data_IF_336665214467
#
_entry.id   IF_336665214467
#
_cell.length_a   1.000
_cell.length_b   1.000
_cell.length_c   1.000
_cell.angle_alpha   90.00
_cell.angle_beta   90.00
_cell.angle_gamma   90.00
#
_symmetry.space_group_name_H-M   'P 1'
#
loop_
_entity.id
_entity.type
_entity.pdbx_description
1 polymer ?
#
# COMPACT_ATOMS: atom_id res chain seq x y z
N UNK A 1 -33.74 3.40 -4.14
CA UNK A 1 -34.51 4.48 -3.44
C UNK A 1 -34.71 2.99 -1.85
N UNK A 2 -33.47 3.56 -1.36
CA UNK A 2 -33.42 3.10 -0.08
C UNK A 2 -33.39 4.20 0.69
N UNK A 3 -34.25 4.36 1.53
CA UNK A 3 -33.98 4.78 2.69
C UNK A 3 -33.28 4.73 4.13
N UNK A 4 -32.04 5.64 3.71
CA UNK A 4 -31.47 5.62 4.48
C UNK A 4 -31.66 6.88 5.90
N UNK A 5 -32.67 6.48 6.42
CA UNK A 5 -32.97 6.99 7.77
C UNK A 5 -32.14 6.95 8.79
N UNK A 6 -31.76 7.65 9.52
CA UNK A 6 -31.03 7.24 10.67
C UNK A 6 -29.98 8.12 11.39
N UNK A 7 -30.03 9.64 11.44
CA UNK A 7 -28.99 10.55 11.81
C UNK A 7 -28.53 10.16 13.31
N UNK A 8 -28.42 8.66 13.90
CA UNK A 8 -28.40 8.67 15.07
C UNK A 8 -26.49 7.62 15.25
N UNK A 9 -26.30 7.80 16.32
CA UNK A 9 -25.01 7.11 16.91
C UNK A 9 -25.61 5.48 16.44
N UNK A 10 -24.85 4.96 15.67
CA UNK A 10 -25.03 3.62 15.32
C UNK A 10 -24.37 2.70 16.17
N UNK A 11 -25.12 1.50 17.27
CA UNK A 11 -24.55 0.62 17.63
C UNK A 11 -23.67 -0.18 17.60
N UNK A 12 -23.48 0.05 16.43
CA UNK A 12 -22.21 -1.60 15.22
C UNK A 12 -20.52 -0.31 15.22
N UNK A 13 -21.37 1.03 15.31
CA UNK A 13 -19.98 2.18 15.72
C UNK A 13 -19.18 2.02 16.73
N UNK A 14 -20.39 1.64 18.16
CA UNK A 14 -19.48 1.94 19.29
C UNK A 14 -18.90 0.13 19.66
N UNK A 15 -19.31 -0.84 18.79
CA UNK A 15 -19.24 -2.15 18.84
C UNK A 15 -17.66 -2.05 17.84
N UNK A 16 -17.57 -1.38 16.57
CA UNK A 16 -16.61 -1.67 16.41
C UNK A 16 -15.30 -0.67 17.22
N UNK A 17 -15.35 0.43 17.03
CA UNK A 17 -14.72 1.51 18.92
C UNK A 17 -14.07 0.76 19.55
N UNK A 18 -14.95 -0.49 20.33
CA UNK A 18 -14.58 -1.14 21.50
C UNK A 18 -13.75 -2.72 20.71
N UNK A 19 -14.36 -3.09 19.34
CA UNK A 19 -13.17 -3.95 19.10
C UNK A 19 -12.03 -3.80 18.55
N UNK A 20 -11.44 -2.47 18.24
CA UNK A 20 -10.82 -1.93 17.87
C UNK A 20 -9.47 -1.48 19.24
N UNK A 21 -10.38 -1.05 20.08
CA UNK A 21 -9.63 -0.67 21.69
C UNK A 21 -9.03 -2.34 21.98
N UNK A 22 -9.77 -2.91 21.99
CA UNK A 22 -9.83 -4.93 22.31
C UNK A 22 -8.67 -5.33 21.74
N UNK A 23 -8.19 -4.70 20.88
CA UNK A 23 -6.86 -5.50 19.59
C UNK A 23 -5.80 -4.53 20.05
N UNK A 24 -6.09 -4.36 20.51
CA UNK A 24 -4.97 -3.38 21.44
C UNK A 24 -4.54 -1.97 20.78
N UNK A 25 -5.34 -1.38 19.67
CA UNK A 25 -5.23 0.24 19.19
C UNK A 25 -5.02 0.95 20.49
N UNK A 26 -4.38 1.90 20.36
CA UNK A 26 -4.04 2.43 21.10
C UNK A 26 -5.11 3.78 21.89
N UNK A 27 -5.13 3.87 22.96
CA UNK A 27 -7.10 4.72 23.36
C UNK A 27 -7.09 6.24 22.64
N UNK A 28 -6.15 6.75 22.50
CA UNK A 28 -6.09 8.08 21.99
C UNK A 28 -6.71 8.28 20.41
N UNK A 29 -6.35 7.01 19.71
CA UNK A 29 -6.92 6.93 17.90
C UNK A 29 -7.70 6.84 17.71
N UNK A 30 -8.89 5.22 19.04
CA UNK A 30 -9.71 5.25 19.10
C UNK A 30 -10.82 6.26 19.32
N UNK A 31 -10.44 7.23 20.28
CA UNK A 31 -11.50 8.29 20.56
C UNK A 31 -11.09 9.42 19.37
N UNK A 32 -10.20 9.31 18.79
CA UNK A 32 -10.33 10.47 17.56
C UNK A 32 -10.79 9.70 16.30
N UNK A 33 -10.77 8.60 16.16
CA UNK A 33 -11.83 7.89 15.36
C UNK A 33 -13.71 8.45 15.85
N UNK A 34 -13.68 7.74 17.02
CA UNK A 34 -14.77 8.41 17.71
C UNK A 34 -15.57 9.98 17.75
N UNK A 35 -14.47 10.87 17.96
CA UNK A 35 -14.80 12.68 17.36
C UNK A 35 -14.80 12.68 16.42
N UNK A 36 -14.22 12.13 14.92
CA UNK A 36 -14.71 11.99 13.55
C UNK A 36 -16.26 11.62 13.26
N UNK A 37 -16.31 10.30 14.10
CA UNK A 37 -17.66 10.20 13.55
C UNK A 37 -18.68 10.79 13.81
N UNK A 38 -18.50 11.32 15.56
CA UNK A 38 -19.48 12.51 15.89
C UNK A 38 -19.36 13.32 15.02
N UNK A 39 -18.25 14.26 14.55
CA UNK A 39 -18.17 15.28 14.11
C UNK A 39 -19.10 15.37 12.27
N UNK A 40 -18.88 13.75 12.34
CA UNK A 40 -19.61 13.63 10.89
C UNK A 40 -20.84 13.48 11.15
N UNK A 41 -21.46 12.95 11.67
CA UNK A 41 -23.01 12.37 12.38
C UNK A 41 -23.43 14.23 12.75
N UNK A 42 -23.13 14.92 13.41
CA UNK A 42 -23.14 16.20 13.34
C UNK A 42 -23.51 17.02 11.70
N UNK A 43 -22.60 17.04 11.11
CA UNK A 43 -22.57 17.40 9.80
C UNK A 43 -23.24 16.98 8.69
N UNK A 44 -23.93 15.59 9.02
CA UNK A 44 -24.74 14.70 8.21
C UNK A 44 -25.96 15.57 8.52
N UNK A 45 -26.38 15.76 9.95
CA UNK A 45 -27.16 16.31 10.21
C UNK A 45 -28.14 17.85 10.33
N UNK A 46 -26.74 18.72 10.09
CA UNK A 46 -26.85 20.19 9.21
C UNK A 46 -26.68 20.12 8.32
N UNK A 47 -27.06 19.00 7.18
CA UNK A 47 -26.85 19.29 5.79
C UNK A 47 -25.34 19.86 4.94
N UNK A 48 -24.56 19.48 5.48
CA UNK A 48 -23.53 20.12 5.51
C UNK A 48 -22.42 18.82 4.22
N UNK A 49 -22.85 18.09 4.38
CA UNK A 49 -22.41 16.68 3.89
C UNK A 49 -22.87 17.05 2.17
N UNK A 50 -24.22 17.24 2.32
CA UNK A 50 -24.89 17.62 0.81
C UNK A 50 -24.30 18.80 0.35
N UNK A 51 -23.87 19.73 0.90
CA UNK A 51 -23.61 20.99 0.13
C UNK A 51 -22.12 20.29 -0.28
N UNK A 52 -21.57 19.64 0.00
CA UNK A 52 -19.86 19.20 -0.59
C UNK A 52 -20.26 18.04 -1.04
N UNK A 53 -21.45 17.55 -1.72
CA UNK A 53 -21.32 16.61 -2.52
C UNK A 53 -20.45 15.15 -1.73
N UNK A 54 -20.98 15.01 -0.94
CA UNK A 54 -20.20 14.03 0.11
C UNK A 54 -21.61 12.85 0.80
N UNK A 55 -21.08 11.89 1.59
CA UNK A 55 -21.54 11.10 2.18
C UNK A 55 -20.87 10.52 3.01
N UNK A 56 -22.09 9.99 4.39
CA UNK A 56 -21.11 9.00 4.84
C UNK A 56 -21.54 7.67 4.79
N UNK A 57 -20.41 7.01 4.43
CA UNK A 57 -21.12 5.26 4.63
C UNK A 57 -19.66 4.59 5.80
N UNK A 58 -20.27 3.51 6.17
CA UNK A 58 -19.73 2.43 7.43
C UNK A 58 -19.77 3.07 8.26
N UNK A 59 -20.48 4.50 8.37
CA UNK A 59 -20.46 5.03 9.77
C UNK A 59 -19.25 6.45 9.80
N UNK A 60 -18.21 5.80 9.94
CA UNK A 60 -17.14 6.79 10.09
C UNK A 60 -16.34 7.25 8.35
N UNK A 61 -16.32 6.46 7.61
CA UNK A 61 -15.74 7.65 6.50
C UNK A 61 -16.60 7.74 5.76
N UNK A 62 -16.16 8.86 5.57
CA UNK A 62 -16.33 10.19 4.44
C UNK A 62 -16.27 9.76 3.09
N UNK A 63 -17.17 9.75 2.66
CA UNK A 63 -17.26 9.40 0.81
C UNK A 63 -17.26 10.81 0.06
N UNK A 64 -16.26 11.95 -0.31
CA UNK A 64 -16.17 13.05 -1.14
C UNK A 64 -16.19 12.79 -2.44
N UNK A 65 -17.36 13.06 -2.74
CA UNK A 65 -17.47 13.00 -4.72
C UNK A 65 -16.62 14.20 -5.26
N UNK A 66 -16.14 13.76 -6.14
CA UNK A 66 -15.54 15.26 -6.98
C UNK A 66 -15.61 14.77 -8.87
N UNK A 67 -16.02 16.11 -9.37
CA UNK A 67 -16.07 16.26 -11.01
C UNK A 67 -14.65 16.59 -11.64
N UNK A 68 -13.57 17.48 -10.85
CA UNK A 68 -12.72 17.74 -11.07
C UNK A 68 -11.89 16.47 -11.31
N UNK A 69 -11.38 16.50 -12.54
CA UNK A 69 -10.29 15.27 -13.32
C UNK A 69 -10.87 14.27 -14.19
N UNK A 70 -12.32 14.90 -14.49
CA UNK A 70 -12.79 14.11 -15.98
C UNK A 70 -12.27 14.69 -17.09
N UNK A 71 -11.51 15.79 -17.12
CA UNK A 71 -10.46 16.30 -18.07
C UNK A 71 -9.69 15.40 -18.52
N UNK A 72 -8.75 15.38 -17.42
CA UNK A 72 -7.45 14.29 -17.86
C UNK A 72 -7.86 13.10 -17.94
N UNK A 73 -8.94 12.22 -17.69
CA UNK A 73 -9.08 11.20 -17.86
C UNK A 73 -9.70 10.97 -19.40
N UNK A 74 -10.58 12.04 -19.68
CA UNK A 74 -10.70 12.06 -21.47
C UNK A 74 -9.63 12.31 -22.31
N UNK A 75 -8.91 12.73 -21.63
CA UNK A 75 -7.76 13.15 -22.61
C UNK A 75 -6.94 11.36 -22.67
N UNK A 76 -6.59 11.30 -21.17
CA UNK A 76 -6.02 10.08 -21.59
C UNK A 76 -6.48 8.73 -22.25
N UNK A 77 -7.88 8.69 -21.55
CA UNK A 77 -8.48 7.50 -22.21
C UNK A 77 -9.24 7.49 -23.76
N UNK A 78 -8.34 8.62 -24.59
CA UNK A 78 -8.90 8.79 -26.37
C UNK A 78 -8.10 7.72 -27.17
N UNK A 79 -7.45 6.98 -26.44
CA UNK A 79 -6.65 6.00 -27.04
C UNK A 79 -6.97 4.74 -26.55
N UNK A 80 -8.29 4.67 -27.44
CA UNK A 80 -9.04 3.42 -27.01
C UNK A 80 -8.21 2.39 -27.33
N UNK A 81 -7.98 1.82 -28.22
CA UNK A 81 -7.06 0.66 -29.00
C UNK A 81 -5.74 0.65 -28.06
N UNK A 82 -5.34 1.11 -27.11
CA UNK A 82 -4.04 1.10 -26.34
C UNK A 82 -4.60 0.71 -25.27
N UNK A 83 -5.78 1.37 -24.59
CA UNK A 83 -6.55 0.94 -23.55
C UNK A 83 -6.70 -0.29 -23.48
N UNK A 84 -7.46 -0.78 -24.39
CA UNK A 84 -8.20 -2.22 -24.28
C UNK A 84 -7.10 -3.31 -24.62
N UNK A 85 -6.04 -2.71 -25.21
CA UNK A 85 -4.80 -3.82 -25.55
C UNK A 85 -4.41 -4.31 -23.61
N UNK A 86 -3.90 -2.57 -23.09
CA UNK A 86 -3.81 -2.90 -21.75
C UNK A 86 -4.55 -3.42 -20.85
N UNK A 87 -5.80 -3.37 -20.78
CA UNK A 87 -7.27 -4.17 -20.38
C UNK A 87 -6.89 -5.92 -20.30
N UNK A 88 -6.61 -6.19 -21.73
CA UNK A 88 -6.40 -7.55 -21.49
C UNK A 88 -5.14 -7.68 -21.14
N UNK A 89 -3.98 -6.99 -21.32
CA UNK A 89 -2.67 -7.66 -20.66
C UNK A 89 -3.15 -7.68 -19.17
N UNK A 90 -3.64 -6.55 -18.29
CA UNK A 90 -4.11 -6.60 -17.49
C UNK A 90 -5.02 -7.61 -16.78
N UNK A 91 -5.84 -8.40 -17.67
CA UNK A 91 -6.49 -9.70 -17.08
C UNK A 91 -5.49 -11.01 -16.92
N UNK A 92 -4.45 -11.30 -17.74
CA UNK A 92 -3.71 -12.04 -17.84
C UNK A 92 -2.54 -11.78 -16.52
N UNK A 93 -1.70 -10.49 -16.23
CA UNK A 93 -1.10 -10.07 -15.17
C UNK A 93 -1.58 -10.21 -14.18
N UNK A 94 -3.13 -10.00 -13.63
CA UNK A 94 -3.37 -10.88 -12.19
C UNK A 94 -3.40 -11.79 -12.47
N UNK A 95 -4.06 -12.80 -13.60
CA UNK A 95 -4.67 -14.27 -13.32
C UNK A 95 -2.58 -14.86 -12.80
N UNK A 96 -1.72 -14.39 -13.46
CA UNK A 96 -0.44 -14.37 -13.05
C UNK A 96 0.10 -14.73 -11.68
N UNK A 97 -0.24 -13.65 -11.64
CA UNK A 97 0.27 -12.89 -9.66
C UNK A 97 -0.62 -13.37 -9.17
N UNK A 98 -1.89 -13.72 -9.30
CA UNK A 98 -2.58 -14.20 -8.02
C UNK A 98 -2.10 -15.60 -7.70
N UNK A 99 -1.97 -16.60 -9.44
CA UNK A 99 -1.25 -18.07 -9.60
C UNK A 99 -0.28 -17.56 -8.41
N UNK A 100 0.44 -17.14 -8.94
CA UNK A 100 1.91 -17.10 -7.97
C UNK A 100 1.82 -16.64 -6.50
N UNK A 101 1.33 -15.63 -6.17
CA UNK A 101 0.74 -15.69 -4.94
C UNK A 101 0.20 -16.72 -3.83
N UNK A 102 -0.76 -17.60 -4.87
CA UNK A 102 -1.44 -18.67 -3.90
C UNK A 102 -0.14 -19.76 -4.47
N UNK A 103 0.11 -20.03 -5.54
CA UNK A 103 1.19 -21.14 -5.27
C UNK A 103 2.66 -20.62 -4.08
N UNK A 104 2.84 -19.56 -3.97
CA UNK A 104 3.62 -18.89 -2.52
C UNK A 104 3.57 -19.14 -0.99
N UNK A 105 1.90 -18.88 -1.26
CA UNK A 105 1.46 -19.37 0.07
C UNK A 105 1.28 -20.42 0.37
N UNK A 106 1.18 -21.45 -0.43
CA UNK A 106 0.74 -22.93 -0.39
C UNK A 106 2.03 -23.26 -0.12
N UNK A 107 3.26 -23.15 -1.08
CA UNK A 107 4.75 -23.66 -0.68
C UNK A 107 4.89 -23.64 0.91
N UNK A 108 5.05 -21.91 0.72
CA UNK A 108 5.07 -21.38 2.42
C UNK A 108 4.33 -22.09 3.26
N UNK A 109 2.99 -22.47 3.40
CA UNK A 109 2.15 -23.62 4.46
C UNK A 109 3.21 -24.77 4.65
N UNK A 110 3.14 -25.30 3.54
CA UNK A 110 4.08 -26.75 3.86
C UNK A 110 5.51 -26.55 3.89
N UNK A 111 5.74 -25.52 3.59
CA UNK A 111 7.74 -25.28 4.23
C UNK A 111 7.42 -25.24 6.13
N UNK A 112 6.64 -24.33 6.48
CA UNK A 112 6.03 -23.96 8.08
C UNK A 112 5.73 -25.16 8.68
N UNK A 113 5.28 -26.14 7.95
CA UNK A 113 4.62 -27.44 8.41
C UNK A 113 5.39 -28.16 8.82
N UNK A 114 6.57 -28.33 7.95
CA UNK A 114 8.18 -29.41 7.68
C UNK A 114 8.87 -29.20 8.95
N UNK A 115 8.49 -26.97 9.23
CA UNK A 115 9.70 -26.90 9.78
C UNK A 115 9.40 -25.46 9.86
N UNK A 116 8.71 -25.98 11.25
CA UNK A 116 8.17 -25.13 12.61
C UNK A 116 9.01 -23.97 12.81
N UNK A 117 8.96 -22.68 13.14
CA UNK A 117 9.43 -21.42 13.24
C UNK A 117 10.32 -21.71 14.70
N UNK A 118 11.48 -21.33 15.39
CA UNK A 118 11.53 -21.24 16.77
C UNK A 118 11.07 -20.61 17.18
N UNK A 119 10.89 -19.43 16.66
CA UNK A 119 10.41 -18.14 17.21
C UNK A 119 9.48 -17.94 15.90
N UNK A 120 8.28 -17.06 16.69
CA UNK A 120 6.98 -16.81 16.17
C UNK A 120 7.50 -14.89 16.31
N UNK A 121 6.91 -14.01 14.90
CA UNK A 121 7.23 -12.94 15.28
C UNK A 121 5.85 -12.55 15.26
N UNK A 122 5.72 -11.59 16.16
CA UNK A 122 4.77 -10.76 16.88
C UNK A 122 3.66 -10.17 15.69
N UNK A 123 2.44 -9.85 15.99
CA UNK A 123 1.60 -9.54 14.89
C UNK A 123 1.65 -8.39 14.84
N UNK A 124 2.08 -7.82 15.69
CA UNK A 124 2.06 -6.17 15.11
C UNK A 124 3.49 -5.44 14.44
N UNK A 125 4.59 -6.65 14.04
CA UNK A 125 5.43 -6.40 13.44
C UNK A 125 5.31 -7.26 11.75
N UNK A 126 4.22 -8.46 11.54
CA UNK A 126 3.49 -8.94 10.34
C UNK A 126 2.54 -8.03 10.01
N UNK A 127 1.81 -7.00 10.88
CA UNK A 127 0.85 -6.44 9.79
C UNK A 127 1.82 -4.98 9.36
N UNK A 128 3.08 -5.01 9.42
CA UNK A 128 3.34 -3.54 8.89
C UNK A 128 2.69 -1.94 9.31
N UNK A 129 1.99 -1.94 10.36
CA UNK A 129 1.12 -0.73 10.04
C UNK A 129 2.21 0.73 10.49
N UNK A 130 2.05 1.30 9.35
CA UNK A 130 2.74 2.49 9.31
C UNK A 130 2.59 3.41 10.72
N UNK A 131 3.56 3.65 11.26
CA UNK A 131 3.49 4.63 12.65
C UNK A 131 3.30 3.84 13.62
N UNK A 132 3.00 2.74 13.44
CA UNK A 132 3.11 1.68 15.27
C UNK A 132 3.60 0.29 14.79
N UNK A 133 4.61 -0.05 13.57
CA UNK A 133 5.54 -0.48 13.70
C UNK A 133 6.98 -0.06 13.86
N UNK A 134 7.59 -0.04 14.33
CA UNK A 134 8.76 0.53 15.39
C UNK A 134 10.21 1.03 14.17
N UNK A 135 9.90 0.46 13.10
CA UNK A 135 11.13 0.42 11.57
C UNK A 135 10.26 0.94 10.82
N UNK A 136 8.73 1.21 10.96
CA UNK A 136 7.95 1.51 9.46
C UNK A 136 7.53 3.09 9.61
N UNK A 137 7.91 4.07 8.97
CA UNK A 137 7.75 5.62 9.68
C UNK A 137 6.62 5.83 8.63
N UNK A 138 5.34 6.83 9.27
CA UNK A 138 4.34 7.05 9.05
C UNK A 138 4.14 7.61 7.69
N UNK A 139 5.06 8.27 7.38
CA UNK A 139 4.93 9.65 6.00
C UNK A 139 4.83 8.81 4.39
N UNK A 140 6.12 8.21 4.61
CA UNK A 140 6.55 8.01 3.52
C UNK A 140 5.39 6.71 3.13
N UNK A 141 5.06 5.90 3.17
CA UNK A 141 3.95 4.42 3.05
C UNK A 141 3.12 5.08 3.20
N UNK A 142 2.41 6.40 3.96
CA UNK A 142 1.28 7.18 3.87
C UNK A 142 0.83 7.94 2.29
N UNK A 143 2.18 8.74 1.78
CA UNK A 143 2.46 8.80 0.59
C UNK A 143 2.27 7.90 -0.24
N UNK A 144 3.13 6.83 -0.40
CA UNK A 144 3.47 5.62 -1.33
C UNK A 144 1.42 5.22 -1.62
N UNK A 145 0.52 4.82 -0.08
CA UNK A 145 -1.15 4.37 -0.47
C UNK A 145 -1.72 5.46 -1.28
N UNK A 146 -1.70 6.94 -0.95
CA UNK A 146 -2.23 7.94 -1.77
C UNK A 146 -2.05 7.84 -2.80
N UNK A 147 -0.58 7.70 -3.64
CA UNK A 147 -0.37 7.49 -5.18
C UNK A 147 -1.02 6.30 -5.47
N UNK A 148 -1.21 4.97 -5.11
CA UNK A 148 -1.03 3.78 -5.15
C UNK A 148 -2.73 3.57 -5.56
N UNK A 149 -3.26 4.55 -4.08
CA UNK A 149 -4.99 4.68 -4.45
C UNK A 149 -5.44 5.55 -5.75
N UNK A 150 -4.59 6.70 -6.29
CA UNK A 150 -4.73 7.80 -7.06
C UNK A 150 -4.85 6.76 -8.24
N UNK A 151 -3.60 5.86 -8.89
CA UNK A 151 -3.09 5.54 -9.96
C UNK A 151 -4.22 4.59 -10.03
N UNK A 152 -4.66 3.56 -9.08
CA UNK A 152 -5.38 2.22 -8.95
C UNK A 152 -6.98 3.22 -9.35
N UNK A 153 -7.44 4.14 -9.26
CA UNK A 153 -8.71 4.43 -9.06
C UNK A 153 -8.89 5.04 -10.63
N UNK A 154 -8.01 6.02 -11.02
CA UNK A 154 -7.81 6.31 -12.26
C UNK A 154 -7.85 5.01 -13.04
N UNK A 155 -6.94 4.00 -13.00
CA UNK A 155 -6.98 2.60 -14.02
C UNK A 155 -8.22 2.60 -14.53
N UNK A 156 -9.31 1.94 -13.32
CA UNK A 156 -10.74 2.23 -13.45
C UNK A 156 -11.38 2.78 -14.16
N UNK A 157 -11.11 4.01 -14.32
CA UNK A 157 -11.67 4.58 -14.94
C UNK A 157 -11.37 5.14 -16.65
N UNK A 158 -10.07 5.30 -16.37
CA UNK A 158 -9.69 4.85 -18.32
C UNK A 158 -10.29 3.54 -19.04
N UNK A 159 -9.92 2.18 -18.14
CA UNK A 159 -10.83 1.47 -18.83
C UNK A 159 -12.34 1.61 -18.78
N UNK A 160 -13.18 1.72 -17.73
CA UNK A 160 -14.75 2.27 -18.61
C UNK A 160 -14.61 3.03 -19.14
N UNK A 161 -13.98 4.78 -19.52
CA UNK A 161 -14.14 5.11 -20.68
C UNK A 161 -13.38 5.03 -22.05
N UNK A 162 -12.75 4.07 -22.11
CA UNK A 162 -12.25 3.63 -23.20
C UNK A 162 -13.15 2.40 -23.86
N UNK A 163 -13.60 1.73 -22.96
CA UNK A 163 -14.68 0.62 -23.21
C UNK A 163 -16.19 1.55 -23.29
N UNK A 164 -16.11 2.72 -23.64
CA UNK A 164 -17.63 3.76 -23.75
C UNK A 164 -18.17 4.30 -22.33
N UNK A 165 -18.23 3.12 -21.37
CA UNK A 165 -18.73 3.56 -20.11
C UNK A 165 -18.69 5.06 -19.51
N UNK A 166 -19.67 5.71 -19.32
CA UNK A 166 -19.95 6.88 -18.71
C UNK A 166 -19.73 7.10 -17.02
N UNK A 167 -19.01 7.88 -16.56
CA UNK A 167 -18.13 7.76 -15.08
C UNK A 167 -19.20 8.63 -14.33
N UNK A 168 -20.42 8.55 -13.65
CA UNK A 168 -21.11 9.16 -12.41
C UNK A 168 -20.36 9.98 -11.99
N UNK A 169 -18.99 9.62 -10.78
CA UNK A 169 -18.28 10.66 -10.36
C UNK A 169 -17.07 9.30 -10.30
N UNK A 170 -16.14 11.06 -9.27
CA UNK A 170 -15.33 10.16 -9.07
C UNK A 170 -14.97 10.86 -7.30
N UNK A 171 -14.33 9.89 -6.17
CA UNK A 171 -14.17 10.82 -4.85
C UNK A 171 -13.22 9.69 -4.12
N UNK A 172 -12.80 10.15 -3.03
CA UNK A 172 -12.13 9.91 -2.03
C UNK A 172 -12.73 9.39 -0.83
N UNK A 173 -12.40 8.47 -0.11
CA UNK A 173 -12.72 7.67 1.30
C UNK A 173 -11.84 8.38 2.35
N UNK A 174 -12.39 9.25 3.29
CA UNK A 174 -11.44 9.09 4.18
C UNK A 174 -12.06 9.00 5.21
N UNK A 175 -10.97 9.11 6.44
CA UNK A 175 -11.38 9.05 7.88
C UNK A 175 -10.73 10.01 8.73
N UNK A 176 -10.93 10.95 8.81
CA UNK A 176 -10.07 12.26 9.47
C UNK A 176 -9.62 12.79 8.22
N UNK A 177 -8.75 13.39 8.42
CA UNK A 177 -7.69 14.14 7.01
C UNK A 177 -7.44 12.94 6.39
N UNK A 178 -6.81 11.16 6.71
CA UNK A 178 -6.66 10.71 5.92
C UNK A 178 -7.18 10.30 5.03
N UNK A 179 -7.07 9.76 3.63
CA UNK A 179 -7.59 8.96 2.46
C UNK A 179 -6.96 7.55 2.69
N UNK A 180 -8.03 6.96 2.83
CA UNK A 180 -8.13 5.63 2.88
C UNK A 180 -8.41 4.58 2.11
N UNK A 181 -8.62 5.40 0.61
CA UNK A 181 -9.11 4.88 -0.40
C UNK A 181 -9.28 6.29 -1.64
N UNK A 182 -10.02 5.57 -2.39
CA UNK A 182 -10.16 6.54 -3.77
C UNK A 182 -11.52 5.78 -4.50
N UNK A 183 -12.60 6.05 -5.36
CA UNK A 183 -13.23 5.28 -6.35
C UNK A 183 -13.38 6.14 -7.30
N UNK A 184 -13.71 5.01 -8.49
CA UNK A 184 -14.38 5.72 -9.46
C UNK A 184 -15.66 4.85 -10.22
N UNK A 185 -16.53 5.87 -9.97
CA UNK A 185 -17.95 4.84 -10.02
C UNK A 185 -18.99 5.03 -11.59
N UNK A 186 -18.48 4.21 -12.01
CA UNK A 186 -19.54 4.05 -13.61
C UNK A 186 -20.89 4.04 -13.37
N UNK A 187 -21.50 4.54 -14.14
CA UNK A 187 -23.07 4.36 -14.17
C UNK A 187 -23.05 2.74 -14.13
N UNK A 188 -23.76 2.62 -13.16
CA UNK A 188 -24.02 0.93 -12.92
C UNK A 188 -24.77 0.36 -13.87
N UNK A 189 -25.95 0.62 -15.14
CA UNK A 189 -27.05 0.37 -15.57
C UNK A 189 -26.06 -0.07 -16.76
N UNK A 190 -24.70 1.30 -17.40
CA UNK A 190 -23.82 0.74 -18.30
C UNK A 190 -22.84 -0.35 -17.89
N UNK A 191 -22.36 -0.35 -16.49
CA UNK A 191 -21.77 -1.80 -15.94
C UNK A 191 -22.34 -3.07 -16.07
N UNK A 192 -23.53 -3.50 -15.75
CA UNK A 192 -24.58 -4.29 -15.57
C UNK A 192 -24.49 -4.87 -17.19
N UNK A 193 -24.50 -3.59 -17.95
CA UNK A 193 -25.41 -4.44 -19.80
C UNK A 193 -23.49 -4.56 -20.37
N UNK A 194 -22.63 -4.12 -19.74
CA UNK A 194 -21.27 -4.13 -20.60
C UNK A 194 -21.03 -5.71 -20.75
N UNK A 195 -20.12 -6.41 -21.05
CA UNK A 195 -19.39 -7.70 -21.89
C UNK A 195 -19.33 -7.97 -20.76
N UNK A 196 -18.86 -9.32 -20.23
CA UNK A 196 -18.38 -9.92 -19.25
C UNK A 196 -16.53 -9.64 -19.09
N UNK A 197 -15.89 -9.99 -20.47
CA UNK A 197 -15.02 -9.12 -21.01
C UNK A 197 -14.12 -7.84 -20.30
N UNK A 198 -14.97 -6.83 -20.81
CA UNK A 198 -14.55 -5.48 -20.81
C UNK A 198 -14.87 -5.43 -19.35
N UNK A 199 -15.80 -5.81 -18.31
CA UNK A 199 -15.86 -5.55 -16.83
C UNK A 199 -14.51 -6.32 -16.61
N UNK A 200 -14.11 -7.65 -16.62
CA UNK A 200 -12.60 -7.97 -16.31
C UNK A 200 -11.90 -6.84 -16.62
N UNK A 201 -11.59 -6.34 -17.36
CA UNK A 201 -10.49 -5.74 -18.20
C UNK A 201 -10.27 -4.32 -16.94
N UNK A 202 -12.03 -3.83 -17.13
CA UNK A 202 -11.59 -3.25 -15.68
C UNK A 202 -11.57 -3.14 -14.41
N UNK A 203 -11.64 -4.24 -13.98
CA UNK A 203 -11.31 -4.97 -12.52
C UNK A 203 -10.03 -4.78 -12.08
N UNK A 204 -9.82 -6.23 -13.37
CA UNK A 204 -7.86 -6.55 -13.20
C UNK A 204 -6.70 -4.73 -13.59
N UNK A 205 -7.55 -3.41 -14.11
CA UNK A 205 -6.87 -2.38 -14.05
C UNK A 205 -6.22 -1.85 -13.33
N UNK A 206 -6.50 -1.93 -12.17
CA UNK A 206 -6.80 -0.88 -11.29
C UNK A 206 -5.42 -1.75 -10.21
N UNK A 207 -5.29 -2.93 -10.01
CA UNK A 207 -4.26 -3.92 -9.24
C UNK A 207 -3.14 -4.03 -10.15
N UNK A 208 -3.07 -4.66 -11.61
CA UNK A 208 -2.44 -4.11 -12.76
C UNK A 208 -1.20 -2.59 -12.53
N UNK A 209 -1.90 -1.64 -12.28
CA UNK A 209 -1.16 -0.85 -12.71
C UNK A 209 -0.82 -0.36 -11.29
N UNK A 210 -0.48 -0.51 -10.39
CA UNK A 210 -0.16 -0.91 -8.98
C UNK A 210 1.10 -1.79 -8.98
N UNK A 211 0.92 -3.09 -9.59
CA UNK A 211 2.27 -3.97 -9.71
C UNK A 211 2.98 -2.98 -10.54
N UNK A 212 2.95 -2.69 -11.99
CA UNK A 212 3.54 -2.50 -13.00
C UNK A 212 4.22 -1.12 -12.23
N UNK A 213 3.85 -0.06 -11.31
CA UNK A 213 4.24 0.83 -10.84
C UNK A 213 5.28 0.51 -9.55
N UNK A 214 4.91 -0.71 -8.91
CA UNK A 214 5.49 -1.39 -8.11
C UNK A 214 6.79 -1.51 -8.77
N UNK A 215 7.15 -2.05 -9.87
CA UNK A 215 8.03 -3.13 -11.07
C UNK A 215 8.88 -1.56 -11.16
N UNK A 216 8.60 -0.84 -11.76
CA UNK A 216 9.04 0.31 -11.94
C UNK A 216 10.01 1.19 -10.99
N UNK A 217 9.11 1.06 -9.72
CA UNK A 217 9.85 2.04 -8.56
C UNK A 217 10.96 1.15 -8.38
N UNK A 218 10.51 -0.51 -8.19
CA UNK A 218 11.77 -1.27 -8.03
C UNK A 218 13.06 -0.99 -8.95
N UNK A 219 12.75 -0.68 -10.11
CA UNK A 219 14.16 -0.59 -10.84
C UNK A 219 14.67 0.61 -10.80
N UNK A 220 14.06 1.51 -10.59
CA UNK A 220 14.46 2.78 -9.98
C UNK A 220 15.33 3.06 -8.89
N UNK A 221 14.22 2.92 -8.01
CA UNK A 221 15.42 2.05 -6.92
C UNK A 221 17.15 1.57 -6.61
N UNK A 222 16.72 -0.21 -7.49
CA UNK A 222 18.41 -0.86 -7.84
C UNK A 222 19.16 -0.42 -8.81
N UNK A 223 18.60 0.68 -9.09
CA UNK A 223 19.11 1.52 -10.37
C UNK A 223 20.00 2.54 -9.40
N UNK A 224 18.97 3.19 -8.32
CA UNK A 224 19.95 4.46 -7.47
C UNK A 224 20.67 3.90 -7.04
N UNK A 225 20.71 2.49 -5.91
CA UNK A 225 21.18 1.88 -5.46
C UNK A 225 22.54 1.46 -5.71
N UNK A 226 22.80 1.06 -6.88
CA UNK A 226 23.67 0.96 -7.79
C UNK A 226 24.88 2.10 -8.16
N UNK A 227 23.55 3.25 -8.55
CA UNK A 227 24.59 4.28 -8.62
C UNK A 227 25.23 5.00 -7.17
N UNK A 228 24.86 4.61 -6.19
CA UNK A 228 25.49 4.68 -5.09
C UNK A 228 26.27 4.39 -3.76
N UNK A 229 26.08 3.09 -4.67
CA UNK A 229 26.94 2.12 -4.18
C UNK A 229 28.79 2.66 -4.85
N UNK A 230 29.30 2.86 -3.83
CA UNK A 230 30.81 3.66 -5.02
C UNK A 230 31.73 2.08 -4.07
N UNK A 231 32.13 1.38 -5.45
CA UNK A 231 33.60 0.80 -5.28
C UNK A 231 34.35 1.58 -3.65
N UNK A 232 34.62 1.01 -2.71
CA UNK A 232 35.46 1.27 -1.89
C UNK A 232 36.45 -0.13 -1.82
N UNK A 233 37.57 0.18 -2.10
CA UNK A 233 38.53 -0.72 -1.70
C UNK A 233 38.74 -0.79 -0.26
N UNK A 234 38.64 -1.90 0.20
CA UNK A 234 38.92 -2.67 1.67
C UNK A 234 37.74 -3.14 2.04
N UNK A 235 37.38 -3.10 3.60
CA UNK A 235 36.69 -4.30 3.97
C UNK A 235 35.90 -3.70 4.88
N UNK A 236 34.46 -3.78 4.49
CA UNK A 236 33.48 -3.08 5.61
C UNK A 236 33.24 -4.10 6.63
N UNK A 237 32.76 -3.73 7.87
CA UNK A 237 31.99 -4.76 8.85
C UNK A 237 30.45 -4.45 8.63
N UNK A 238 29.69 -5.61 8.19
CA UNK A 238 28.12 -5.15 8.34
C UNK A 238 27.52 -4.94 9.93
N UNK A 239 28.28 -6.12 10.67
CA UNK A 239 28.21 -5.48 11.89
C UNK A 239 28.88 -5.74 13.39
N UNK A 240 29.07 -5.04 14.68
CA UNK A 240 30.21 -5.69 15.45
C UNK A 240 29.89 -6.07 16.52
N UNK A 241 30.43 -7.35 17.03
CA UNK A 241 30.48 -7.55 18.22
C UNK A 241 30.65 -7.02 19.29
N UNK A 242 29.27 -6.70 20.41
CA UNK A 242 29.52 -5.67 21.55
C UNK A 242 30.60 -6.32 22.29
N UNK A 243 31.07 -5.42 23.23
CA UNK A 243 31.79 -5.40 23.63
C UNK A 243 32.98 -6.35 23.19
N UNK A 244 32.97 -6.47 22.03
CA UNK A 244 34.39 -7.16 21.40
C UNK A 244 35.52 -5.98 20.92
N UNK A 245 36.86 -6.28 20.21
CA UNK A 245 38.28 -6.08 19.87
C UNK A 245 38.08 -4.47 19.07
N UNK A 246 36.97 -4.78 18.43
CA UNK A 246 36.55 -4.21 17.00
C UNK A 246 35.79 -2.48 17.73
N UNK A 247 34.59 -2.55 18.57
CA UNK A 247 34.18 -1.77 19.43
C UNK A 247 34.87 -1.11 19.68
N UNK A 248 35.74 -1.75 20.61
CA UNK A 248 37.02 -1.08 21.96
C UNK A 248 38.04 -0.23 21.00
N UNK A 249 37.89 -0.57 19.97
CA UNK A 249 38.82 0.23 18.81
C UNK A 249 38.15 1.30 17.88
N UNK A 250 36.76 1.25 18.32
CA UNK A 250 36.16 2.99 17.82
C UNK A 250 35.28 2.59 16.22
N UNK A 251 35.79 1.31 16.05
CA UNK A 251 35.10 0.85 14.90
C UNK A 251 33.68 0.90 14.76
N UNK A 252 32.69 1.63 13.78
CA UNK A 252 31.65 1.58 13.66
C UNK A 252 31.30 0.36 12.48
N UNK A 253 29.36 -0.19 12.82
CA UNK A 253 28.81 -0.71 11.73
C UNK A 253 28.91 -0.13 10.15
N UNK A 254 29.42 -0.85 8.70
CA UNK A 254 29.24 -0.19 7.93
C UNK A 254 30.59 0.93 7.77
N UNK A 255 31.61 0.87 8.56
CA UNK A 255 32.96 1.76 8.21
C UNK A 255 33.69 0.95 7.38
N UNK A 256 34.39 1.50 6.53
CA UNK A 256 35.72 0.37 5.49
C UNK A 256 37.09 0.86 6.32
N UNK A 257 37.42 -0.53 6.05
CA UNK A 257 38.45 -0.73 7.11
C UNK A 257 39.92 -0.49 5.60
N UNK A 258 40.30 0.64 5.11
CA UNK A 258 41.05 0.93 4.08
C UNK A 258 42.83 0.44 4.03
N UNK A 259 43.12 0.55 5.63
CA UNK A 259 44.45 0.42 5.92
C UNK A 259 44.36 -0.15 7.11
N UNK A 260 45.22 -1.33 7.44
CA UNK A 260 45.69 -1.68 8.38
C UNK A 260 47.30 -1.45 8.66
N UNK A 261 48.00 -0.64 9.83
CA UNK A 261 49.16 -0.48 9.91
C UNK A 261 49.71 -1.54 10.93
N UNK A 262 50.55 -2.48 10.80
CA UNK A 262 51.57 -3.19 11.29
C UNK A 262 51.71 -4.61 10.65
N UNK A 263 52.84 -5.19 11.02
CA UNK A 263 53.01 -6.12 10.72
C UNK A 263 51.82 -7.32 10.41
N UNK A 264 51.42 -7.79 9.69
CA UNK A 264 50.03 -8.73 9.25
C UNK A 264 50.56 -10.04 8.74
N UNK A 265 50.27 -10.69 9.79
CA UNK A 265 50.13 -12.46 9.13
C UNK A 265 49.12 -12.25 8.04
N UNK A 266 49.30 -12.66 7.10
CA UNK A 266 48.55 -12.91 6.10
C UNK A 266 47.86 -14.33 6.30
N UNK A 267 48.20 -15.28 7.10
CA UNK A 267 47.42 -16.39 7.37
C UNK A 267 45.63 -16.29 8.42
N UNK A 268 45.31 -15.15 8.52
CA UNK A 268 43.99 -14.91 9.25
C UNK A 268 43.34 -14.24 8.03
N UNK A 269 44.00 -13.33 6.99
CA UNK A 269 42.87 -12.64 5.92
C UNK A 269 42.71 -13.13 4.58
N UNK A 270 42.93 -14.45 4.67
CA UNK A 270 42.10 -15.34 3.83
C UNK A 270 40.99 -15.34 4.26
N UNK A 271 39.93 -14.31 3.31
CA UNK A 271 38.50 -14.51 4.04
C UNK A 271 38.26 -15.62 2.94
N UNK A 272 37.15 -16.50 3.71
CA UNK A 272 36.64 -17.39 2.83
C UNK A 272 35.84 -17.01 1.59
N UNK A 273 36.07 -17.03 0.48
CA UNK A 273 35.44 -16.53 -0.51
C UNK A 273 33.77 -17.09 -0.02
N UNK A 274 32.66 -16.60 -0.21
CA UNK A 274 31.36 -17.17 -0.19
C UNK A 274 31.58 -18.51 0.96
N UNK A 275 31.43 -18.48 2.55
CA UNK A 275 30.21 -18.78 3.69
C UNK A 275 29.60 -17.90 4.10
N UNK A 276 28.94 -18.29 3.98
CA UNK A 276 27.51 -17.43 4.64
C UNK A 276 27.67 -17.84 6.27
N UNK A 277 27.61 -16.57 7.27
CA UNK A 277 27.77 -17.76 8.77
C UNK A 277 26.37 -16.12 8.93
#
# INVERSE_FOLDING_TARGET
MGEYSGGGIRWTTLLVLLMLYMLGVPLWLVLLIGIWYSVLVVCESMGILDRMDATRVLGAILMLRTRRGRGVLEVVSRYRRFWRAYGEFSIWLCFFVMGGVVLLLFLSAIATAMSPPEDYLPASVLLLIPGVTSFVPFWWPALALIFALVIHEYSHGIQARAHGMRLRSFGLLLVGPVPIGAFAEPEESEMDRAPRRDRMRRFAAGPSINILATYVVLILLSSIASGMAAEHDGVHARSIVAGGPAEQSGLSPFETVTHIQGPVSYTHLTLPTNREV
#
